data_IF_588564755683
#
_entry.id   IF_588564755683
#
_cell.length_a   1.000
_cell.length_b   1.000
_cell.length_c   1.000
_cell.angle_alpha   90.00
_cell.angle_beta   90.00
_cell.angle_gamma   90.00
#
_symmetry.space_group_name_H-M   'P 1'
#
loop_
_entity.id
_entity.type
_entity.pdbx_description
1 polymer ?
#
# COMPACT_ATOMS: atom_id res chain seq x y z
N UNK A 1 -4.93 5.29 -16.96
CA UNK A 1 -4.45 4.93 -15.90
C UNK A 1 -3.37 5.00 -15.16
N UNK A 2 -2.48 4.79 -16.19
CA UNK A 2 -0.75 5.09 -15.69
C UNK A 2 -0.95 6.83 -15.20
N UNK A 3 -1.17 7.73 -16.46
CA UNK A 3 -1.61 8.87 -16.09
C UNK A 3 -1.95 9.67 -14.80
N UNK A 4 -3.05 8.95 -14.48
CA UNK A 4 -3.98 9.47 -13.12
C UNK A 4 -2.79 8.66 -11.90
N UNK A 5 -2.46 7.64 -11.72
CA UNK A 5 -1.76 7.26 -10.92
C UNK A 5 -0.14 8.45 -10.43
N UNK A 6 0.38 8.48 -12.14
CA UNK A 6 1.51 9.59 -11.87
C UNK A 6 1.20 10.96 -11.61
N UNK A 7 0.10 11.24 -12.01
CA UNK A 7 -0.64 12.80 -11.67
C UNK A 7 -0.99 12.52 -9.83
N UNK A 8 -1.46 11.34 -9.24
CA UNK A 8 -1.59 11.43 -7.64
C UNK A 8 -0.27 11.52 -7.02
N UNK A 9 0.92 10.93 -7.84
CA UNK A 9 1.88 10.42 -7.05
C UNK A 9 2.38 12.04 -7.03
N UNK A 10 2.87 12.49 -8.17
CA UNK A 10 2.88 13.78 -8.19
C UNK A 10 2.50 14.77 -7.76
N UNK A 11 1.43 15.06 -7.43
CA UNK A 11 0.97 15.85 -6.13
C UNK A 11 0.99 15.49 -5.35
N UNK A 12 1.10 14.14 -4.60
CA UNK A 12 1.60 13.74 -3.27
C UNK A 12 2.84 14.75 -2.79
N UNK A 13 3.60 13.93 -3.54
CA UNK A 13 5.26 14.62 -4.18
C UNK A 13 5.07 16.23 -3.79
N UNK A 14 4.77 17.05 -4.53
CA UNK A 14 4.15 18.59 -4.16
C UNK A 14 3.87 18.88 -2.97
N UNK A 15 2.63 18.16 -2.37
CA UNK A 15 2.54 18.83 -0.95
C UNK A 15 3.11 18.36 -0.15
N UNK A 16 4.05 17.34 -0.29
CA UNK A 16 5.15 16.89 0.51
C UNK A 16 5.96 17.95 1.09
N UNK A 17 6.28 18.27 0.00
CA UNK A 17 7.40 19.47 -0.33
C UNK A 17 7.01 20.33 0.25
N UNK A 18 5.97 21.17 -0.06
CA UNK A 18 5.40 22.54 0.28
C UNK A 18 5.10 22.17 1.77
N UNK A 19 4.80 21.30 2.38
CA UNK A 19 4.14 21.06 3.65
C UNK A 19 6.25 21.13 4.58
N UNK A 20 7.57 20.95 3.90
CA UNK A 20 8.94 20.57 4.36
C UNK A 20 9.46 19.49 4.61
N UNK A 21 8.72 18.21 3.90
CA UNK A 21 9.11 17.04 3.86
C UNK A 21 9.47 16.63 2.28
N UNK A 22 10.33 17.25 1.59
CA UNK A 22 10.21 16.30 0.71
C UNK A 22 11.09 15.30 0.21
N UNK A 23 10.89 14.61 -0.77
CA UNK A 23 10.79 13.42 -1.39
C UNK A 23 12.28 13.60 -2.75
N UNK A 24 12.94 12.76 -3.07
CA UNK A 24 13.58 12.19 -4.32
C UNK A 24 12.69 11.99 -5.09
N UNK A 25 12.90 12.46 -6.71
CA UNK A 25 12.32 12.29 -7.85
C UNK A 25 12.35 10.75 -7.90
N UNK A 26 13.97 10.10 -7.32
CA UNK A 26 14.25 8.45 -7.89
C UNK A 26 13.04 7.65 -6.52
N UNK A 27 12.52 8.46 -5.87
CA UNK A 27 11.20 7.21 -4.74
C UNK A 27 10.42 7.50 -5.42
N UNK A 28 9.62 7.99 -6.94
CA UNK A 28 8.65 8.07 -7.52
C UNK A 28 8.15 6.50 -8.11
N UNK A 29 9.00 5.86 -8.65
CA UNK A 29 8.63 4.28 -8.92
C UNK A 29 8.67 3.41 -7.59
N UNK A 30 9.69 3.79 -6.18
CA UNK A 30 9.14 3.00 -5.46
C UNK A 30 7.55 3.25 -5.00
N UNK A 31 7.24 4.46 -4.75
CA UNK A 31 5.89 4.78 -4.49
C UNK A 31 4.72 4.28 -5.69
N UNK A 32 5.17 4.39 -6.98
CA UNK A 32 4.21 3.38 -7.82
C UNK A 32 3.94 1.83 -7.35
N UNK A 33 5.31 1.11 -6.82
CA UNK A 33 5.26 0.18 -6.53
C UNK A 33 4.46 -0.16 -5.27
N UNK A 34 4.67 0.18 -4.15
CA UNK A 34 3.60 0.30 -3.00
C UNK A 34 2.09 0.69 -3.79
N UNK A 35 1.66 1.09 -4.35
CA UNK A 35 0.37 1.89 -4.89
C UNK A 35 0.12 0.49 -5.29
N UNK A 36 0.72 -0.26 -6.26
CA UNK A 36 0.39 -1.50 -7.15
C UNK A 36 0.60 -2.36 -6.01
N UNK A 37 0.93 -2.33 -4.43
CA UNK A 37 0.73 -3.30 -3.85
C UNK A 37 -0.52 -3.04 -3.08
N UNK A 38 -0.98 -2.00 -3.12
CA UNK A 38 -2.84 -1.62 -2.78
C UNK A 38 -3.55 -2.62 -3.39
N UNK A 39 -3.14 -2.27 -5.06
CA UNK A 39 -4.26 -3.05 -6.01
C UNK A 39 -4.13 -4.68 -6.09
N UNK A 40 -2.97 -5.60 -5.47
CA UNK A 40 -3.34 -6.53 -5.31
C UNK A 40 -4.35 -6.97 -4.25
N UNK A 41 -5.40 -7.48 -4.04
CA UNK A 41 -6.22 -7.69 -3.31
C UNK A 41 -6.28 -8.96 -2.68
N UNK A 42 -4.50 -10.27 -2.52
CA UNK A 42 -4.63 -11.14 -1.72
C UNK A 42 -2.92 -11.40 -1.40
N UNK A 43 -3.30 -11.79 -0.27
CA UNK A 43 -1.33 -12.14 0.73
C UNK A 43 -0.61 -12.54 -0.17
N UNK A 44 -1.24 -13.62 -0.96
CA UNK A 44 0.37 -14.72 -1.47
C UNK A 44 0.72 -13.83 -2.69
N UNK A 45 -0.11 -13.24 -3.56
CA UNK A 45 1.04 -12.34 -4.58
C UNK A 45 1.27 -10.72 -4.23
N UNK A 46 0.64 -10.33 -3.40
CA UNK A 46 1.40 -9.30 -2.02
C UNK A 46 3.00 -9.73 -1.99
N UNK A 47 2.79 -10.85 -1.07
CA UNK A 47 3.89 -11.54 -0.27
C UNK A 47 5.33 -12.17 -1.19
N UNK A 48 4.73 -12.69 -2.41
CA UNK A 48 5.20 -12.97 -3.58
C UNK A 48 5.83 -11.80 -4.47
N UNK A 49 4.92 -10.57 -4.52
CA UNK A 49 5.81 -9.44 -5.42
C UNK A 49 6.87 -8.78 -4.71
N UNK A 50 6.79 -8.31 -3.51
CA UNK A 50 7.43 -8.10 -2.61
C UNK A 50 8.84 -8.41 -2.25
N UNK A 51 8.50 -9.91 -2.17
CA UNK A 51 10.12 -11.05 -2.19
C UNK A 51 10.72 -11.07 -3.21
N UNK A 52 10.25 -10.92 -4.42
CA UNK A 52 10.51 -10.72 -5.96
C UNK A 52 11.79 -9.47 -6.16
N UNK A 53 13.12 -10.30 -5.95
CA UNK A 53 14.35 -8.84 -6.06
C UNK A 53 14.45 -7.89 -7.23
N UNK A 54 14.00 -8.53 -8.62
CA UNK A 54 13.59 -8.18 -9.58
C UNK A 54 12.91 -6.91 -9.84
N UNK A 55 11.83 -7.29 -8.87
CA UNK A 55 10.56 -6.55 -9.00
C UNK A 55 10.79 -5.37 -7.65
N UNK A 56 11.23 -5.56 -6.37
CA UNK A 56 11.52 -4.65 -5.24
C UNK A 56 12.87 -4.93 -4.63
N UNK A 57 13.90 -4.21 -5.21
CA UNK A 57 15.18 -4.18 -5.31
C UNK A 57 15.76 -3.76 -3.60
N UNK A 58 16.96 -3.73 -3.04
CA UNK A 58 16.54 -3.00 -1.94
C UNK A 58 17.00 -1.75 -1.67
N UNK A 59 16.64 -0.64 -2.98
CA UNK A 59 16.58 0.31 -3.13
C UNK A 59 15.38 1.16 -2.57
N UNK A 60 14.19 0.17 -3.60
CA UNK A 60 12.97 0.70 -3.71
C UNK A 60 12.37 0.62 -2.10
N UNK A 61 13.29 -0.83 -1.18
CA UNK A 61 12.28 -0.93 0.00
C UNK A 61 12.88 0.12 1.12
N UNK A 62 13.85 0.81 0.50
CA UNK A 62 14.52 1.73 1.31
C UNK A 62 13.85 3.36 0.58
N UNK A 63 13.49 3.38 -0.08
CA UNK A 63 12.69 4.81 -0.46
C UNK A 63 10.89 4.82 -0.39
N UNK A 64 10.75 3.16 -0.20
CA UNK A 64 9.11 2.89 0.28
C UNK A 64 8.94 3.34 2.00
N UNK A 65 10.11 3.08 2.45
CA UNK A 65 9.97 3.19 4.13
C UNK A 65 10.49 4.72 4.09
N UNK A 66 11.28 5.30 3.52
CA UNK A 66 11.76 7.02 3.31
C UNK A 66 10.21 7.91 2.77
N UNK A 67 9.15 7.33 2.09
CA UNK A 67 8.12 7.83 1.55
C UNK A 67 6.89 7.96 2.82
N UNK A 68 6.96 6.40 3.68
CA UNK A 68 6.30 6.13 4.42
C UNK A 68 6.20 7.26 6.00
N UNK A 69 7.88 7.36 6.53
CA UNK A 69 8.21 7.98 7.21
C UNK A 69 8.53 9.77 6.62
N UNK A 70 7.97 10.06 5.59
CA UNK A 70 7.88 11.44 5.25
C UNK A 70 6.39 11.35 5.64
N UNK A 71 5.25 10.65 4.64
CA UNK A 71 4.43 10.84 5.68
C UNK A 71 3.27 10.71 6.56
N UNK A 72 4.17 10.00 7.99
CA UNK A 72 4.01 9.54 8.86
C UNK A 72 4.52 11.23 9.60
N UNK A 73 5.47 11.73 9.23
CA UNK A 73 5.70 13.40 9.79
C UNK A 73 5.10 14.30 9.88
N UNK A 74 4.16 14.48 8.07
CA UNK A 74 3.50 15.42 7.67
C UNK A 74 2.03 15.05 8.63
N UNK A 75 1.85 13.85 8.78
CA UNK A 75 0.38 13.85 9.21
C UNK A 75 0.52 13.91 10.96
N UNK A 76 1.57 14.28 11.41
CA UNK A 76 1.47 14.57 12.94
C UNK A 76 1.77 15.84 13.05
N UNK A 77 2.58 16.56 12.16
CA UNK A 77 3.24 17.76 12.37
C UNK A 77 1.92 18.78 11.63
N UNK A 78 1.66 18.29 10.66
CA UNK A 78 0.45 18.96 9.43
C UNK A 78 -0.92 18.54 10.32
N UNK A 79 -1.25 17.24 10.27
CA UNK A 79 -2.57 17.06 10.70
C UNK A 79 -2.87 16.88 12.44
N UNK A 80 -1.78 17.24 13.39
CA UNK A 80 -1.87 16.72 14.65
C UNK A 80 -2.45 15.51 14.72
N UNK A 81 -1.59 14.64 13.76
CA UNK A 81 -2.17 13.16 14.28
C UNK A 81 -1.35 12.53 15.19
N UNK A 82 -1.52 12.35 16.41
CA UNK A 82 -0.48 11.49 18.14
C UNK A 82 -0.58 10.15 17.80
N UNK A 83 -1.25 9.35 16.70
CA UNK A 83 -1.23 8.16 16.64
C UNK A 83 -1.27 7.65 14.68
N UNK A 84 -0.79 6.37 14.75
CA UNK A 84 -0.38 5.88 13.12
C UNK A 84 -1.96 5.52 13.17
N UNK A 85 -2.88 5.49 13.38
CA UNK A 85 -4.30 5.22 12.97
C UNK A 85 -4.68 5.50 11.21
N UNK A 86 -4.23 6.76 11.20
CA UNK A 86 -4.48 7.46 9.91
C UNK A 86 -3.63 6.73 8.30
N UNK A 87 -2.52 6.74 9.19
CA UNK A 87 -1.60 6.39 8.08
C UNK A 87 -1.82 4.54 7.85
N UNK A 88 -2.48 4.35 9.09
CA UNK A 88 -3.29 2.42 8.68
C UNK A 88 -4.05 2.64 8.24
N UNK A 89 -5.15 3.42 8.66
CA UNK A 89 -6.32 3.35 7.45
C UNK A 89 -6.21 4.15 5.86
N UNK A 90 -4.90 4.42 5.68
CA UNK A 90 -4.65 5.36 4.24
C UNK A 90 -4.04 4.07 3.72
N UNK A 91 -3.06 2.87 4.48
CA UNK A 91 -2.40 2.12 3.61
C UNK A 91 -3.48 0.48 3.48
N UNK A 92 -4.75 0.72 4.58
CA UNK A 92 -5.72 -0.31 4.12
C UNK A 92 -6.71 -0.28 3.07
N UNK A 93 -6.57 1.13 2.68
CA UNK A 93 -7.23 1.88 1.38
C UNK A 93 -6.73 0.81 -0.29
N UNK A 94 -7.30 0.80 -1.22
CA UNK A 94 -6.96 -0.09 -2.30
C UNK A 94 -5.97 0.96 -3.46
N UNK A 95 -5.84 2.16 -3.10
CA UNK A 95 -5.53 3.31 -3.65
C UNK A 95 -4.81 4.21 -2.66
N UNK A 96 -3.77 4.91 -3.47
CA UNK A 96 -3.34 6.15 -2.86
C UNK A 96 -4.23 7.43 -2.99
N UNK A 97 -4.89 7.47 -3.79
CA UNK A 97 -5.85 8.73 -4.11
C UNK A 97 -6.29 8.77 -2.68
N UNK A 98 -6.93 7.74 -1.86
CA UNK A 98 -7.14 8.39 -0.71
C UNK A 98 -6.28 9.33 0.61
N UNK A 99 -5.16 8.96 0.11
CA UNK A 99 -4.00 9.96 0.86
C UNK A 99 -3.77 11.17 0.47
N UNK A 100 -3.94 11.45 -1.14
CA UNK A 100 -4.01 12.82 -1.71
C UNK A 100 -4.96 13.39 -1.22
N UNK A 101 -6.31 13.00 -1.56
CA UNK A 101 -7.37 13.26 -1.09
C UNK A 101 -7.85 13.68 0.40
N UNK A 102 -7.21 13.16 1.55
CA UNK A 102 -6.85 13.54 2.97
C UNK A 102 -5.86 14.57 2.94
N UNK A 103 -4.46 14.55 2.22
CA UNK A 103 -3.67 15.53 2.10
C UNK A 103 -4.40 17.06 1.81
N UNK A 104 -5.50 16.85 0.61
CA UNK A 104 -6.23 18.05 0.30
C UNK A 104 -7.29 18.12 1.14
N UNK A 105 -7.55 18.06 2.37
CA UNK A 105 -8.50 17.93 3.27
C UNK A 105 -10.10 17.97 2.32
N UNK A 106 -10.24 16.84 1.53
CA UNK A 106 -11.14 16.71 0.83
C UNK A 106 -11.93 15.29 1.15
N UNK A 107 -11.59 14.66 1.71
CA UNK A 107 -12.06 13.40 3.06
C UNK A 107 -11.78 13.69 4.11
N UNK A 108 -12.58 13.03 5.35
CA UNK A 108 -12.60 13.12 6.20
C UNK A 108 -12.29 14.31 7.27
N UNK A 109 -13.11 15.37 6.77
CA UNK A 109 -13.19 16.89 7.23
C UNK A 109 -13.95 16.88 8.84
N UNK A 110 -15.08 15.77 8.74
CA UNK A 110 -15.93 15.60 10.27
C UNK A 110 -15.09 14.49 10.94
N UNK A 111 -15.80 14.71 12.38
CA UNK A 111 -15.14 13.14 12.88
C UNK A 111 -16.43 12.02 12.34
N UNK A 112 -17.80 12.38 11.68
CA UNK A 112 -18.28 11.79 11.20
C UNK A 112 -17.57 10.80 9.90
N UNK A 113 -17.65 11.59 9.30
CA UNK A 113 -16.52 10.85 8.03
C UNK A 113 -15.48 10.03 8.52
N UNK A 114 -14.79 10.38 9.73
CA UNK A 114 -13.40 9.51 10.42
C UNK A 114 -14.38 8.61 10.79
N UNK A 115 -15.28 8.03 11.62
CA UNK A 115 -15.62 6.86 12.05
C UNK A 115 -16.50 5.95 10.98
N UNK A 116 -16.91 7.07 10.24
CA UNK A 116 -17.77 5.77 8.58
C UNK A 116 -16.15 5.39 8.09
N UNK A 117 -14.86 5.91 7.99
CA UNK A 117 -13.89 5.56 7.94
C UNK A 117 -13.58 3.85 8.25
N UNK A 118 -12.93 4.56 9.36
CA UNK A 118 -13.03 3.35 10.06
C UNK A 118 -13.54 2.08 10.49
N UNK A 119 -14.69 2.40 10.04
CA UNK A 119 -16.13 1.62 10.50
C UNK A 119 -16.12 0.28 8.66
N UNK A 120 -15.64 1.22 7.82
CA UNK A 120 -15.68 0.24 6.58
C UNK A 120 -14.03 -0.44 6.92
N UNK A 121 -13.40 -0.10 7.54
CA UNK A 121 -11.76 -0.44 7.57
C UNK A 121 -12.10 -1.62 8.29
N UNK A 122 -12.37 -1.70 10.05
CA UNK A 122 -12.28 -2.44 10.55
C UNK A 122 -13.06 -3.06 11.57
N UNK A 123 -14.50 -2.69 11.78
CA UNK A 123 -15.22 -2.88 12.02
C UNK A 123 -16.07 -4.23 12.01
N UNK A 124 -16.22 -5.00 13.14
CA UNK A 124 -16.61 -6.24 13.11
C UNK A 124 -18.06 -5.92 13.56
N UNK A 125 -18.90 -6.23 12.50
CA UNK A 125 -20.45 -6.24 12.99
C UNK A 125 -20.80 -7.55 13.89
N UNK A 126 -21.99 -7.52 15.17
CA UNK A 126 -22.64 -8.13 15.68
C UNK A 126 -23.52 -9.28 15.31
N UNK A 127 -23.31 -9.71 15.36
CA UNK A 127 -24.56 -11.18 14.89
C UNK A 127 -26.06 -10.21 15.28
N UNK A 128 -27.30 -9.86 14.56
CA UNK A 128 -28.23 -9.12 14.26
C UNK A 128 -27.95 -7.88 14.03
N UNK A 129 -27.06 -7.54 13.68
CA UNK A 129 -26.44 -5.78 13.11
C UNK A 129 -27.01 -5.89 12.01
N UNK A 130 -27.69 -6.82 11.28
CA UNK A 130 -28.02 -6.82 9.83
C UNK A 130 -29.35 -5.68 9.01
N UNK A 131 -28.98 -5.38 8.11
CA UNK A 131 -29.64 -4.04 7.78
C UNK A 131 -29.29 -2.62 8.64
N UNK A 132 -28.81 -3.18 9.27
CA UNK A 132 -27.99 -1.48 10.00
C UNK A 132 -27.39 -0.85 9.42
N UNK A 133 -27.15 0.50 9.50
CA UNK A 133 -25.92 1.35 9.07
C UNK A 133 -25.59 2.33 10.37
N UNK A 134 -23.69 2.24 10.42
CA UNK A 134 -23.11 2.43 11.09
C UNK A 134 -22.35 3.62 10.64
N UNK A 135 -22.78 4.98 11.46
CA UNK A 135 -22.01 6.12 10.42
C UNK A 135 -22.21 6.31 8.87
N UNK A 136 -23.52 5.97 8.49
CA UNK A 136 -23.88 6.26 6.71
C UNK A 136 -23.04 4.45 6.44
N UNK A 137 -22.43 3.79 6.66
CA UNK A 137 -21.97 2.65 6.22
C UNK A 137 -22.88 1.81 5.82
N UNK A 138 -23.22 1.43 5.24
CA UNK A 138 -24.10 -0.33 5.19
C UNK A 138 -23.75 -1.09 5.61
N UNK A 139 -23.87 -2.31 6.07
CA UNK A 139 -23.68 -3.12 7.36
C UNK A 139 -22.58 -4.59 6.53
N UNK A 140 -23.06 -4.58 5.48
CA UNK A 140 -22.76 -5.41 4.06
C UNK A 140 -20.62 -4.56 3.86
N UNK A 141 -20.92 -3.40 3.67
CA UNK A 141 -19.67 -2.74 3.91
C UNK A 141 -18.61 -2.32 5.41
N UNK A 142 -19.25 -2.65 5.73
CA UNK A 142 -18.32 -2.98 7.43
C UNK A 142 -16.87 -3.69 7.34
N UNK A 143 -16.39 -3.14 7.95
CA UNK A 143 -15.37 -3.84 8.15
C UNK A 143 -14.44 -4.66 6.84
N UNK A 144 -14.85 -4.58 5.81
CA UNK A 144 -14.74 -5.29 4.23
C UNK A 144 -13.40 -5.40 4.14
N UNK A 145 -12.66 -4.08 3.95
CA UNK A 145 -11.12 -3.28 3.86
C UNK A 145 -10.11 -4.31 4.59
N UNK A 146 -9.96 -5.04 5.84
CA UNK A 146 -9.19 -5.51 6.38
C UNK A 146 -9.57 -6.86 5.79
N UNK A 147 -9.77 -7.58 4.97
CA UNK A 147 -9.63 -9.14 4.76
C UNK A 147 -9.43 -8.93 3.37
N UNK A 148 -9.05 -10.18 2.41
CA UNK A 148 -8.54 -10.33 1.04
C UNK A 148 -9.72 -9.80 0.36
N UNK A 149 -9.81 -9.62 -1.18
CA UNK A 149 -10.57 -9.28 -1.89
C UNK A 149 -11.71 -7.86 -1.53
N UNK A 150 -11.01 -7.37 -0.94
CA UNK A 150 -10.94 -5.86 -0.12
C UNK A 150 -12.77 -5.75 0.44
N UNK A 151 -13.23 -7.33 0.81
CA UNK A 151 -14.38 -7.52 1.31
C UNK A 151 -15.40 -8.01 -0.26
N UNK A 152 -14.44 -7.98 -1.32
CA UNK A 152 -15.43 -8.51 -2.39
C UNK A 152 -15.39 -9.90 -2.53
N UNK A 153 -17.13 -10.78 -2.62
CA UNK A 153 -16.36 -12.17 -2.80
C UNK A 153 -16.05 -13.25 -3.49
N UNK A 154 -14.72 -13.75 -3.94
CA UNK A 154 -14.55 -14.45 -5.05
C UNK A 154 -14.71 -14.83 -5.59
N UNK A 155 -15.30 -14.84 -7.10
CA UNK A 155 -16.32 -15.11 -7.73
C UNK A 155 -16.82 -16.34 -8.09
N UNK A 156 -16.55 -16.91 -7.23
CA UNK A 156 -16.76 -18.81 -7.77
C UNK A 156 -17.10 -19.58 -6.25
N UNK A 157 -17.26 -18.39 -5.25
CA UNK A 157 -17.20 -19.77 -3.95
C UNK A 157 -18.80 -19.60 -3.66
N UNK A 158 -19.43 -20.61 -3.73
CA UNK A 158 -20.38 -21.27 -2.94
C UNK A 158 -20.20 -21.92 -1.78
N UNK A 159 -20.63 -20.44 -0.75
CA UNK A 159 -19.92 -21.08 0.69
C UNK A 159 -19.60 -19.76 1.11
N UNK A 160 -19.67 -19.76 2.86
CA UNK A 160 -19.46 -18.37 3.69
C UNK A 160 -17.82 -19.05 3.45
N UNK A 161 -17.35 -18.09 2.71
CA UNK A 161 -14.90 -18.11 2.57
C UNK A 161 -14.64 -17.71 3.87
N UNK A 162 -14.30 -18.11 3.95
CA UNK A 162 -13.07 -18.04 5.39
C UNK A 162 -12.45 -16.47 5.48
N UNK A 163 -13.18 -15.58 5.53
CA UNK A 163 -12.15 -14.09 5.60
C UNK A 163 -10.80 -14.12 6.33
N UNK A 164 -10.01 -14.02 5.38
CA UNK A 164 -8.50 -14.18 5.61
C UNK A 164 -8.28 -12.60 5.66
N UNK A 165 -7.36 -11.70 7.09
CA UNK A 165 -7.05 -10.44 7.03
C UNK A 165 -5.71 -10.35 6.10
N UNK A 166 -6.47 -9.59 5.64
CA UNK A 166 -5.44 -8.72 4.23
C UNK A 166 -4.09 -7.85 5.07
N UNK A 167 -2.75 -8.07 4.33
CA UNK A 167 -1.69 -7.35 5.36
C UNK A 167 -1.37 -6.00 4.41
N UNK A 168 -1.62 -5.11 5.11
CA UNK A 168 -1.31 -3.82 4.27
C UNK A 168 -0.08 -3.69 4.14
N UNK A 169 0.51 -2.81 2.73
CA UNK A 169 1.64 -2.50 1.91
C UNK A 169 2.44 -2.13 3.34
N UNK A 170 1.98 -1.12 3.87
CA UNK A 170 3.19 -0.62 4.96
C UNK A 170 3.73 -1.64 6.06
N UNK A 171 3.03 -2.57 6.49
CA UNK A 171 3.18 -4.07 7.29
C UNK A 171 4.27 -4.98 6.08
N UNK A 172 3.72 -4.62 5.08
CA UNK A 172 4.93 -5.58 3.85
C UNK A 172 6.06 -4.93 3.61
N UNK A 173 6.41 -3.98 3.53
CA UNK A 173 7.53 -3.52 3.35
C UNK A 173 8.68 -3.79 4.50
N UNK A 174 8.06 -2.90 5.77
CA UNK A 174 8.78 -3.35 6.96
C UNK A 174 9.31 -4.98 7.06
N UNK A 175 8.63 -5.66 7.24
CA UNK A 175 8.33 -6.73 6.94
C UNK A 175 9.77 -8.08 6.16
N UNK A 176 9.48 -7.05 4.88
CA UNK A 176 11.20 -7.38 4.06
C UNK A 176 12.15 -7.25 4.03
N UNK A 177 12.04 -5.84 4.80
CA UNK A 177 13.40 -4.62 5.38
C UNK A 177 13.73 -5.93 6.14
N UNK A 178 12.99 -6.32 7.25
CA UNK A 178 13.84 -7.22 8.08
C UNK A 178 14.31 -8.79 7.69
N UNK A 179 12.86 -9.03 6.56
CA UNK A 179 14.06 -10.51 6.21
C UNK A 179 15.04 -10.51 5.47
N UNK A 180 15.37 -9.05 4.21
CA UNK A 180 17.00 -8.95 3.90
C UNK A 180 18.25 -8.31 4.44
N UNK A 181 17.59 -7.99 6.00
CA UNK A 181 18.67 -7.60 7.13
C UNK A 181 19.02 -6.36 6.67
N UNK A 182 18.33 -5.13 5.94
CA UNK A 182 18.69 -3.74 5.38
C UNK A 182 18.77 -2.85 6.50
N UNK A 183 20.10 -2.30 6.74
CA UNK A 183 20.56 -1.54 7.57
C UNK A 183 19.76 0.08 7.09
N UNK A 184 18.38 0.42 7.34
CA UNK A 184 18.10 1.98 6.56
C UNK A 184 19.12 2.99 6.72
N UNK A 185 19.62 3.33 8.29
CA UNK A 185 20.66 4.12 8.65
C UNK A 185 21.96 3.96 7.39
N UNK A 186 22.45 2.84 7.01
CA UNK A 186 23.74 2.70 6.40
C UNK A 186 23.38 3.04 5.22
N UNK A 187 22.08 2.70 4.69
CA UNK A 187 21.36 2.73 3.41
C UNK A 187 21.16 4.78 2.99
N UNK A 188 21.25 5.23 3.92
CA UNK A 188 20.59 6.49 4.17
C UNK A 188 21.69 7.14 3.64
N UNK A 189 22.86 7.03 4.50
CA UNK A 189 24.48 7.58 4.48
C UNK A 189 24.99 6.85 3.07
N UNK A 190 24.69 5.73 2.59
CA UNK A 190 25.09 5.80 1.43
C UNK A 190 24.44 6.26 0.07
N UNK A 191 22.97 6.80 0.45
CA UNK A 191 22.02 7.22 -0.97
C UNK A 191 22.44 8.68 -0.46
N UNK A 192 22.46 9.33 0.56
CA UNK A 192 22.46 10.92 0.33
C UNK A 192 23.71 11.53 0.95
N UNK A 193 24.41 10.72 1.84
CA UNK A 193 25.48 11.48 2.06
C UNK A 193 27.44 10.94 0.78
N UNK A 194 27.35 9.37 0.57
CA UNK A 194 28.12 9.10 0.30
C UNK A 194 28.00 9.38 -1.19
N UNK A 195 26.61 8.90 -1.75
CA UNK A 195 25.95 8.63 -3.84
C UNK A 195 26.64 7.76 -3.94
N UNK A 196 26.61 6.30 -3.25
CA UNK A 196 26.83 5.09 -3.51
C UNK A 196 25.68 4.32 -3.47
N UNK A 197 24.58 4.67 -3.24
CA UNK A 197 23.20 4.84 -3.89
C UNK A 197 22.67 3.53 -4.59
N UNK A 198 23.66 3.74 -6.14
CA UNK A 198 23.70 2.59 -6.88
C UNK A 198 23.69 1.26 -6.53
N UNK A 199 24.60 0.84 -5.87
CA UNK A 199 24.82 -0.52 -5.05
C UNK A 199 23.49 -1.38 -4.92
N UNK A 200 22.48 -0.43 -4.49
CA UNK A 200 20.86 -0.86 -3.95
C UNK A 200 20.01 -1.43 -5.27
N UNK A 201 20.31 -1.32 -6.33
CA UNK A 201 20.00 -0.78 -7.74
C UNK A 201 20.95 -1.94 -8.32
N UNK A 202 20.82 -3.20 -8.59
CA UNK A 202 21.64 -4.26 -9.62
C UNK A 202 20.96 -4.27 -10.69
N UNK A 203 19.97 -3.84 -10.33
CA UNK A 203 18.90 -4.33 -12.17
C UNK A 203 18.15 -3.12 -12.39
N UNK A 204 18.14 -3.00 -13.65
CA UNK A 204 17.21 -2.21 -14.22
C UNK A 204 15.93 -1.84 -13.84
N UNK A 205 15.88 -0.81 -13.30
CA UNK A 205 14.40 -0.83 -12.51
C UNK A 205 12.98 -0.69 -13.47
N UNK A 206 13.21 -0.16 -14.77
CA UNK A 206 12.49 0.09 -15.82
C UNK A 206 11.71 -0.94 -16.44
N UNK A 207 13.08 -2.19 -16.69
CA UNK A 207 12.89 -3.28 -17.62
C UNK A 207 11.80 -4.02 -16.99
N UNK A 208 11.59 -4.49 -15.78
CA UNK A 208 11.16 -5.17 -14.92
C UNK A 208 9.50 -5.40 -15.06
N UNK A 209 8.83 -6.33 -15.85
CA UNK A 209 7.84 -6.65 -16.36
C UNK A 209 6.91 -7.29 -15.16
N UNK A 210 6.07 -7.08 -13.96
CA UNK A 210 5.75 -8.22 -13.00
C UNK A 210 4.93 -9.32 -13.96
N UNK A 211 3.83 -8.88 -14.63
CA UNK A 211 3.16 -10.23 -15.92
C UNK A 211 4.67 -10.95 -16.38
N UNK A 212 5.21 -10.89 -16.47
CA UNK A 212 6.67 -12.09 -16.96
C UNK A 212 7.20 -12.42 -15.92
N UNK A 213 7.29 -11.98 -15.12
CA UNK A 213 7.79 -11.99 -13.69
C UNK A 213 6.60 -13.58 -13.13
N UNK A 214 5.75 -12.95 -12.82
CA UNK A 214 4.74 -13.83 -12.39
C UNK A 214 4.41 -14.89 -13.30
N UNK A 215 3.86 -14.82 -14.77
CA UNK A 215 4.27 -16.23 -15.75
C UNK A 215 5.46 -16.96 -15.47
N UNK A 216 6.57 -16.36 -15.33
CA UNK A 216 8.26 -16.92 -15.32
C UNK A 216 7.86 -18.10 -13.63
N UNK A 217 7.17 -17.37 -12.92
CA UNK A 217 7.26 -17.92 -11.88
C UNK A 217 6.01 -19.05 -11.28
N UNK A 218 5.35 -18.84 -12.30
CA UNK A 218 3.72 -19.71 -12.24
C UNK A 218 4.13 -21.24 -12.51
N UNK A 219 5.38 -21.26 -13.99
CA UNK A 219 5.38 -22.03 -14.74
C UNK A 219 6.18 -22.94 -13.56
N UNK A 220 6.86 -22.60 -12.95
CA UNK A 220 7.80 -23.52 -11.79
C UNK A 220 7.20 -23.77 -10.56
N UNK A 221 5.91 -22.98 -10.62
CA UNK A 221 5.23 -23.57 -9.10
C UNK A 221 3.51 -24.23 -9.68
N UNK A 222 3.64 -24.24 -10.74
CA UNK A 222 2.31 -25.23 -11.53
C UNK A 222 1.08 -24.70 -10.89
N UNK A 223 0.94 -22.89 -11.02
CA UNK A 223 -0.33 -21.91 -10.93
C UNK A 223 -1.45 -21.48 -12.08
N UNK A 224 -1.87 -21.64 -12.36
CA UNK A 224 -2.64 -21.14 -13.27
C UNK A 224 -2.09 -19.65 -13.73
N UNK A 225 -1.56 -18.82 -14.41
CA UNK A 225 -0.71 -17.42 -14.30
C UNK A 225 -2.14 -16.69 -14.50
N UNK A 226 -2.79 -17.06 -15.54
CA UNK A 226 -4.34 -15.82 -15.83
C UNK A 226 -4.73 -15.94 -14.42
N UNK A 227 -4.80 -16.80 -13.74
CA UNK A 227 -5.38 -16.44 -12.41
C UNK A 227 -4.97 -15.17 -11.52
N UNK A 228 -3.39 -15.95 -11.34
CA UNK A 228 -2.55 -14.88 -10.77
C UNK A 228 -2.34 -13.31 -11.25
N UNK A 229 -2.70 -12.87 -12.63
CA UNK A 229 -2.47 -11.72 -13.02
C UNK A 229 -3.94 -10.94 -13.00
N UNK A 230 -5.09 -11.39 -12.61
CA UNK A 230 -6.49 -11.03 -12.14
C UNK A 230 -6.45 -10.04 -11.04
N UNK A 231 -6.47 -8.92 -10.61
CA UNK A 231 -6.64 -8.04 -9.65
C UNK A 231 -7.74 -7.57 -9.55
N UNK A 232 -8.99 -8.44 -10.08
CA UNK A 232 -10.55 -7.92 -10.27
C UNK A 232 -11.15 -9.15 -8.79
#
# INVERSE_FOLDING_TARGET
>A
MITHRDHVTKEIFHLLHTAGYPLPLICSLSVHKLWFLMDIPDNARREWTIRNPRIWQDGDIFFAILFLVQVDMYLRERRGQRTNSIRRLIMAQPTLTFLRDYMRSWVLNSNIDLFAAFVRWRYVPKAGDEGLQFFGVPYEMAGELQFEGYGRPRSNGVGMERKVKLVRPDELVLREMERRGLCMQDMYRDFFLLGQGGKYFPVERMGVSWVKEVMAAAEGMGWNWMDMVRLD
#
